data_IF_591499185509
#
_entry.id   IF_591499185509
#
_cell.length_a   1.000
_cell.length_b   1.000
_cell.length_c   1.000
_cell.angle_alpha   90.00
_cell.angle_beta   90.00
_cell.angle_gamma   90.00
#
_symmetry.space_group_name_H-M   'P 1'
#
loop_
_entity.id
_entity.type
_entity.pdbx_description
1 polymer ?
#
# COMPACT_ATOMS: atom_id res chain seq x y z
N UNK A 1 -36.68 51.36 11.31
CA UNK A 1 -37.11 51.26 9.95
C UNK A 1 -35.96 51.69 8.99
N UNK A 2 -35.53 50.88 7.90
CA UNK A 2 -34.85 50.48 6.96
C UNK A 2 -33.53 50.22 6.97
N UNK A 3 -33.51 49.11 6.95
CA UNK A 3 -33.05 48.08 5.47
C UNK A 3 -31.61 48.20 5.01
N UNK A 4 -31.26 47.02 5.22
CA UNK A 4 -29.53 46.83 3.91
C UNK A 4 -29.10 47.44 3.02
N UNK A 5 -27.82 47.17 3.47
CA UNK A 5 -26.83 46.43 2.19
C UNK A 5 -25.52 45.21 2.73
N UNK A 6 -25.88 44.24 2.00
CA UNK A 6 -24.64 43.24 2.04
C UNK A 6 -23.59 43.90 1.33
N UNK A 7 -22.17 43.88 1.63
CA UNK A 7 -21.38 43.39 0.76
C UNK A 7 -19.98 42.46 1.17
N UNK A 8 -20.36 40.89 0.51
CA UNK A 8 -18.73 39.74 0.86
C UNK A 8 -17.89 40.69 0.10
N UNK A 9 -16.97 40.26 0.59
CA UNK A 9 -15.27 39.99 0.63
C UNK A 9 -14.82 39.59 2.21
N UNK A 10 -13.49 38.15 1.89
CA UNK A 10 -12.84 38.18 2.37
C UNK A 10 -12.49 36.88 3.45
N UNK A 11 -12.01 35.80 2.64
CA UNK A 11 -11.07 35.43 3.20
C UNK A 11 -12.23 33.70 3.49
N UNK A 12 -12.08 32.93 3.02
CA UNK A 12 -12.03 31.38 3.50
C UNK A 12 -9.93 31.56 4.12
N UNK A 13 -9.96 31.68 5.19
CA UNK A 13 -8.51 31.14 6.12
C UNK A 13 -9.00 30.81 7.53
N UNK A 14 -10.10 29.43 7.33
CA UNK A 14 -9.42 28.29 7.49
C UNK A 14 -8.00 28.01 6.41
N UNK A 15 -7.03 28.20 7.00
CA UNK A 15 -5.94 27.65 6.77
C UNK A 15 -6.20 26.40 7.42
N UNK A 16 -6.87 25.57 7.07
CA UNK A 16 -6.00 24.84 6.91
C UNK A 16 -4.84 24.08 7.05
N UNK A 17 -4.19 24.62 8.02
CA UNK A 17 -2.84 23.58 8.12
C UNK A 17 -2.77 22.07 7.59
N UNK A 18 -3.51 22.11 6.18
CA UNK A 18 -2.75 20.83 5.76
C UNK A 18 -1.34 20.40 6.60
N UNK A 19 -1.83 19.04 7.52
CA UNK A 19 -0.87 18.76 8.11
C UNK A 19 0.12 18.07 6.50
N UNK A 20 1.29 18.83 7.05
CA UNK A 20 2.54 18.11 5.84
C UNK A 20 2.64 16.83 6.78
N UNK A 21 1.94 16.12 6.61
CA UNK A 21 1.95 14.81 7.08
C UNK A 21 3.43 14.31 6.03
N UNK A 22 4.76 14.39 6.30
CA UNK A 22 5.58 13.62 5.58
C UNK A 22 5.61 12.54 5.34
N UNK A 23 4.96 12.65 4.04
CA UNK A 23 4.24 11.07 3.38
C UNK A 23 5.69 10.18 3.66
N UNK A 24 5.74 9.28 4.16
CA UNK A 24 6.76 8.12 4.47
C UNK A 24 7.28 7.69 2.91
N UNK A 25 8.51 7.65 2.47
CA UNK A 25 8.99 7.13 0.90
C UNK A 25 8.86 5.88 1.32
N UNK A 26 8.15 5.43 -0.39
CA UNK A 26 8.31 3.83 -0.50
C UNK A 26 9.38 3.12 -0.17
N UNK A 27 10.85 3.63 -0.02
CA UNK A 27 12.05 2.53 0.34
C UNK A 27 11.83 2.90 1.75
N UNK A 28 11.46 3.69 2.58
CA UNK A 28 11.17 3.57 4.59
C UNK A 28 9.93 2.77 4.97
N UNK A 29 8.96 2.71 3.99
CA UNK A 29 8.22 1.46 4.14
C UNK A 29 8.28 0.28 3.59
N UNK A 30 9.22 -0.11 2.99
CA UNK A 30 9.93 -1.29 2.62
C UNK A 30 10.81 -1.93 3.38
N UNK A 31 11.93 -0.83 3.92
CA UNK A 31 12.40 -1.01 4.92
C UNK A 31 12.09 -1.39 6.22
N UNK A 32 10.73 -0.48 6.64
CA UNK A 32 9.86 -1.20 8.10
C UNK A 32 9.30 -2.57 7.61
N UNK A 33 8.47 -2.51 6.81
CA UNK A 33 8.17 -3.95 6.64
C UNK A 33 9.06 -5.16 6.40
N UNK A 34 10.27 -5.19 5.94
CA UNK A 34 10.95 -6.09 5.74
C UNK A 34 11.52 -6.40 6.76
N UNK A 35 11.62 -5.24 8.08
CA UNK A 35 12.10 -5.25 9.25
C UNK A 35 11.28 -5.96 10.76
N UNK A 36 10.10 -5.87 10.62
CA UNK A 36 8.97 -6.48 11.17
C UNK A 36 8.85 -8.38 10.66
N UNK A 37 8.91 -8.54 9.10
CA UNK A 37 8.62 -9.61 8.53
C UNK A 37 9.77 -10.55 9.21
N UNK A 38 10.80 -10.24 9.41
CA UNK A 38 12.27 -10.67 9.68
C UNK A 38 11.84 -10.94 11.60
N UNK A 39 11.14 -10.17 12.21
CA UNK A 39 10.78 -10.80 13.65
C UNK A 39 9.68 -11.49 13.80
N UNK A 40 9.27 -11.97 12.45
CA UNK A 40 7.76 -12.64 12.67
C UNK A 40 6.46 -11.86 13.50
N UNK A 41 6.60 -10.20 13.35
CA UNK A 41 5.67 -9.45 13.37
C UNK A 41 4.61 -9.43 12.13
N UNK A 42 4.38 -10.10 11.93
CA UNK A 42 3.56 -10.31 10.52
C UNK A 42 2.15 -9.18 10.50
N UNK A 43 1.16 -9.43 11.83
CA UNK A 43 0.20 -8.15 11.72
C UNK A 43 0.59 -6.77 11.73
N UNK A 44 1.60 -6.33 12.62
CA UNK A 44 2.20 -5.33 12.34
C UNK A 44 2.84 -4.70 10.68
N UNK A 45 3.72 -5.78 10.34
CA UNK A 45 4.50 -5.68 8.76
C UNK A 45 2.79 -5.09 8.02
N UNK A 46 1.48 -6.02 7.98
CA UNK A 46 0.44 -5.82 7.54
C UNK A 46 -0.34 -4.15 7.74
N UNK A 47 -0.06 -4.13 8.58
CA UNK A 47 -0.62 -2.44 8.87
C UNK A 47 0.51 -1.36 8.23
N UNK A 48 1.79 -1.93 8.33
CA UNK A 48 2.87 -0.88 7.70
C UNK A 48 2.43 -0.71 6.01
N UNK A 49 2.41 -2.00 5.54
CA UNK A 49 1.65 -2.28 4.31
C UNK A 49 0.60 -1.53 3.45
N UNK A 50 -0.54 -1.54 4.49
CA UNK A 50 -1.95 -1.07 4.17
C UNK A 50 -1.89 0.45 4.24
N UNK A 51 -0.45 0.84 5.21
CA UNK A 51 -0.56 2.37 5.12
C UNK A 51 0.17 2.86 4.09
N UNK A 52 1.26 2.06 3.29
CA UNK A 52 2.17 2.30 2.03
C UNK A 52 1.05 2.09 0.85
N UNK A 53 -0.12 1.10 0.79
CA UNK A 53 -1.15 1.51 -0.14
C UNK A 53 -2.21 2.37 -0.44
N UNK A 54 -2.28 2.92 1.21
CA UNK A 54 -2.72 3.68 0.94
C UNK A 54 -2.54 5.47 0.25
N UNK A 55 -1.00 5.43 0.68
CA UNK A 55 -0.30 6.71 -0.24
C UNK A 55 0.60 5.91 -1.67
N UNK A 56 0.61 5.33 -2.27
CA UNK A 56 1.04 4.30 -3.22
C UNK A 56 0.05 3.09 -3.41
N UNK A 57 -0.87 3.74 -4.29
CA UNK A 57 -2.08 2.54 -4.73
C UNK A 57 -1.61 1.82 -5.66
N UNK A 58 -2.15 0.67 -5.86
CA UNK A 58 -1.39 -0.25 -6.86
C UNK A 58 0.02 -0.35 -6.96
N UNK A 59 1.31 -0.13 -6.30
CA UNK A 59 2.40 -0.11 -6.52
C UNK A 59 2.72 -1.48 -6.71
N UNK A 60 3.33 -2.53 -7.18
CA UNK A 60 3.69 -3.72 -7.32
C UNK A 60 4.56 -4.25 -6.23
N UNK A 61 5.47 -3.85 -5.80
CA UNK A 61 6.28 -4.16 -4.62
C UNK A 61 5.58 -3.99 -3.63
N UNK A 62 4.30 -3.19 -3.27
CA UNK A 62 3.78 -3.77 -1.88
C UNK A 62 2.08 -4.11 -1.74
N UNK A 63 2.24 -4.13 -3.17
CA UNK A 63 1.05 -5.65 -3.19
C UNK A 63 1.66 -6.81 -2.80
N UNK A 64 3.22 -6.88 -3.71
CA UNK A 64 3.86 -8.29 -2.96
C UNK A 64 4.13 -8.19 -2.11
N UNK A 65 4.59 -7.66 -0.93
CA UNK A 65 4.57 -7.31 0.47
C UNK A 65 3.55 -8.05 1.52
N UNK A 66 2.13 -7.47 0.33
CA UNK A 66 0.82 -7.68 1.40
C UNK A 66 1.03 -9.26 1.43
N UNK A 67 1.22 -9.85 -0.14
CA UNK A 67 0.96 -11.17 -0.31
C UNK A 67 1.83 -12.05 0.18
N UNK A 68 2.83 -11.80 0.63
CA UNK A 68 4.48 -12.26 1.68
C UNK A 68 3.42 -11.95 2.86
N UNK A 69 3.42 -10.93 3.45
CA UNK A 69 2.44 -10.72 5.04
C UNK A 69 1.15 -11.86 5.22
N UNK A 70 0.20 -12.18 3.82
CA UNK A 70 -0.42 -12.51 4.03
C UNK A 70 -0.29 -14.15 4.16
N UNK A 71 0.66 -14.82 3.12
CA UNK A 71 1.34 -15.94 2.89
C UNK A 71 2.12 -16.44 4.74
N UNK A 72 2.35 -15.51 5.66
CA UNK A 72 3.20 -15.20 7.00
C UNK A 72 2.01 -15.51 7.70
N UNK A 73 0.60 -14.87 7.50
CA UNK A 73 -0.25 -14.80 8.29
C UNK A 73 -1.20 -16.45 8.20
N UNK A 74 -1.15 -17.04 7.35
CA UNK A 74 -1.53 -18.19 6.85
C UNK A 74 -2.86 -17.32 6.05
N UNK A 75 -3.11 -16.38 5.08
CA UNK A 75 -4.74 -16.16 4.68
C UNK A 75 -3.72 -16.43 2.96
N UNK A 76 -3.81 -17.41 3.25
CA UNK A 76 -3.11 -18.45 1.56
C UNK A 76 -4.22 -17.78 0.32
N UNK A 77 -5.54 -18.18 0.68
CA UNK A 77 -6.40 -17.61 -0.28
C UNK A 77 -5.91 -15.75 -1.09
N UNK A 78 -5.79 -15.00 -0.19
CA UNK A 78 -5.51 -13.77 -0.32
C UNK A 78 -4.07 -13.47 -0.87
N UNK A 79 -2.91 -14.67 -0.33
CA UNK A 79 -1.77 -14.12 -1.36
C UNK A 79 -1.92 -14.67 -2.18
N UNK A 80 -2.25 -15.52 -2.64
CA UNK A 80 -2.65 -16.19 -4.08
C UNK A 80 -3.05 -15.47 -4.85
N UNK A 81 -4.36 -14.51 -4.85
CA UNK A 81 -4.90 -13.87 -5.33
C UNK A 81 -4.01 -12.57 -5.68
N UNK A 82 -3.54 -12.05 -5.07
CA UNK A 82 -2.32 -11.13 -5.35
C UNK A 82 -1.13 -11.31 -5.58
N UNK A 83 -0.34 -12.31 -5.80
CA UNK A 83 0.68 -12.75 -6.73
C UNK A 83 0.49 -13.66 -8.06
N UNK A 84 -1.39 -13.49 -8.03
CA UNK A 84 -1.53 -13.85 -9.91
C UNK A 84 -1.94 -12.18 -10.64
N UNK A 85 -2.65 -11.13 -9.50
CA UNK A 85 -2.87 -10.12 -10.18
C UNK A 85 -0.78 -9.67 -10.62
N UNK A 86 0.12 -9.81 -9.47
CA UNK A 86 1.62 -9.47 -10.00
C UNK A 86 2.01 -10.27 -11.58
N UNK A 87 1.66 -11.18 -11.24
CA UNK A 87 2.36 -12.02 -12.28
C UNK A 87 1.57 -12.00 -13.95
N UNK A 88 0.16 -11.25 -14.08
CA UNK A 88 -0.40 -11.11 -14.95
C UNK A 88 0.08 -9.73 -15.51
N UNK A 89 0.05 -8.77 -14.12
CA UNK A 89 0.94 -7.51 -14.73
C UNK A 89 1.99 -7.16 -15.18
N UNK A 90 3.27 -8.11 -14.37
CA UNK A 90 4.55 -8.66 -14.72
C UNK A 90 4.75 -9.03 -16.31
N UNK A 91 4.08 -10.20 -16.46
CA UNK A 91 3.96 -10.55 -17.96
C UNK A 91 3.71 -9.29 -18.96
N UNK A 92 2.48 -8.85 -19.01
CA UNK A 92 2.22 -7.62 -19.53
C UNK A 92 2.97 -7.16 -19.89
N UNK A 93 3.84 -6.72 -18.80
CA UNK A 93 4.78 -5.15 -18.88
C UNK A 93 6.24 -5.91 -19.36
N UNK A 94 6.40 -7.19 -19.65
CA UNK A 94 7.57 -8.11 -20.62
C UNK A 94 8.55 -8.15 -19.12
N UNK A 95 8.32 -8.07 -17.95
CA UNK A 95 8.99 -8.06 -17.18
C UNK A 95 9.45 -9.92 -16.46
N UNK A 96 10.68 -10.50 -17.01
CA UNK A 96 10.91 -11.92 -16.38
C UNK A 96 11.17 -12.35 -15.21
N UNK A 97 11.00 -11.44 -14.47
CA UNK A 97 10.47 -11.97 -12.76
C UNK A 97 9.62 -12.49 -12.49
N UNK A 98 8.79 -13.13 -13.39
CA UNK A 98 7.62 -14.11 -13.64
C UNK A 98 7.76 -15.60 -12.45
N UNK A 99 9.09 -16.08 -12.54
CA UNK A 99 9.89 -16.82 -11.39
C UNK A 99 9.52 -16.70 -10.05
N UNK A 100 9.49 -15.94 -9.48
CA UNK A 100 9.60 -15.34 -8.06
C UNK A 100 7.86 -15.54 -7.49
N UNK A 101 7.22 -14.97 -8.05
CA UNK A 101 5.28 -14.61 -8.35
C UNK A 101 4.77 -16.27 -8.44
N UNK A 102 5.55 -17.04 -9.89
CA UNK A 102 5.68 -18.43 -9.80
C UNK A 102 5.97 -19.45 -8.45
N UNK A 103 7.14 -19.20 -8.12
CA UNK A 103 7.31 -19.59 -7.33
C UNK A 103 6.57 -19.63 -5.59
N UNK A 104 5.87 -18.62 -5.25
CA UNK A 104 5.24 -18.07 -4.40
C UNK A 104 3.91 -19.06 -4.79
N UNK A 105 3.46 -18.33 -5.67
CA UNK A 105 2.20 -19.15 -5.84
C UNK A 105 2.36 -20.98 -5.61
N UNK A 106 3.13 -21.49 -6.01
CA UNK A 106 3.29 -23.10 -5.94
C UNK A 106 3.61 -22.99 -4.37
N UNK A 107 3.76 -22.49 -3.59
CA UNK A 107 4.50 -22.70 -2.42
C UNK A 107 2.77 -22.70 -1.37
N UNK A 108 2.09 -21.43 -1.87
CA UNK A 108 0.87 -21.53 -1.36
C UNK A 108 0.09 -22.57 -1.71
N UNK A 109 -0.15 -23.01 -3.17
CA UNK A 109 -0.92 -24.43 -3.35
C UNK A 109 -0.89 -25.91 -3.25
N UNK A 110 0.24 -25.36 -2.49
CA UNK A 110 1.10 -27.16 -1.92
C UNK A 110 0.85 -27.13 -0.17
#
# INVERSE_FOLDING_TARGET
MKKWVFIIVGSFLILSICDIVHAKSIEEYFSTIKHLMRQGRFMDAHGEVQLGLKEYPDHPGLIYALSDTYYYLGYFEYAIRNYLVLLDFMIENGRADSEIARTHFKLADS
#
